data_IF_316879683758
#
_entry.id   IF_316879683758
#
_cell.length_a   1.000
_cell.length_b   1.000
_cell.length_c   1.000
_cell.angle_alpha   90.00
_cell.angle_beta   90.00
_cell.angle_gamma   90.00
#
_symmetry.space_group_name_H-M   'P 1'
#
loop_
_entity.id
_entity.type
_entity.pdbx_description
1 polymer ?
#
# COMPACT_ATOMS: atom_id res chain seq x y z
N UNK A 1 7.07 20.61 -9.75
CA UNK A 1 7.19 19.11 -8.79
C UNK A 1 7.24 18.28 -10.30
N UNK A 2 5.56 18.26 -11.25
CA UNK A 2 5.48 17.74 -12.52
C UNK A 2 6.88 17.48 -12.95
N UNK A 3 7.46 17.91 -13.49
CA UNK A 3 8.83 17.98 -14.82
C UNK A 3 10.08 16.65 -13.67
N UNK A 4 10.05 17.11 -12.68
CA UNK A 4 11.14 16.01 -11.80
C UNK A 4 10.41 14.72 -11.98
N UNK A 5 8.87 14.71 -11.46
CA UNK A 5 8.01 13.67 -11.15
C UNK A 5 8.20 12.32 -12.98
N UNK A 6 7.90 13.00 -14.19
CA UNK A 6 7.73 13.02 -15.24
C UNK A 6 9.36 12.33 -15.50
N UNK A 7 10.27 13.35 -14.86
CA UNK A 7 11.78 13.16 -15.47
C UNK A 7 12.19 11.50 -14.95
N UNK A 8 11.59 11.44 -13.75
CA UNK A 8 12.30 10.24 -13.05
C UNK A 8 11.19 8.57 -13.34
N UNK A 9 10.02 9.09 -13.90
CA UNK A 9 9.35 7.53 -15.08
C UNK A 9 9.73 7.71 -16.58
N UNK A 10 10.54 8.40 -16.85
CA UNK A 10 11.03 8.95 -18.24
C UNK A 10 12.29 8.07 -18.16
N UNK A 11 13.35 8.33 -17.12
CA UNK A 11 14.58 7.58 -16.76
C UNK A 11 14.13 5.66 -17.03
N UNK A 12 12.38 5.66 -16.37
CA UNK A 12 12.50 4.11 -15.82
C UNK A 12 11.95 3.23 -17.38
N UNK A 13 11.34 4.32 -18.37
CA UNK A 13 11.31 3.58 -20.19
C UNK A 13 13.01 4.00 -20.40
N UNK A 14 13.20 4.67 -20.35
CA UNK A 14 14.98 4.73 -21.00
C UNK A 14 15.72 2.91 -20.53
N UNK A 15 15.34 2.69 -19.50
CA UNK A 15 16.05 1.48 -19.01
C UNK A 15 15.57 0.63 -19.60
N UNK A 16 14.21 0.31 -19.98
CA UNK A 16 13.49 -1.20 -20.82
C UNK A 16 14.50 -1.19 -21.89
N UNK A 17 15.50 -0.17 -22.55
CA UNK A 17 16.01 -0.84 -23.66
C UNK A 17 17.49 -0.73 -23.42
N UNK A 18 17.92 -0.90 -22.34
CA UNK A 18 19.10 -1.23 -21.74
C UNK A 18 19.51 -2.70 -22.43
N UNK A 19 20.52 -2.96 -22.78
CA UNK A 19 21.38 -4.12 -22.87
C UNK A 19 21.69 -5.56 -22.04
N UNK A 20 21.39 -5.23 -20.24
CA UNK A 20 21.66 -5.97 -19.39
C UNK A 20 20.19 -5.51 -18.71
N UNK A 21 19.03 -5.43 -19.46
CA UNK A 21 18.30 -5.38 -18.91
C UNK A 21 17.51 -6.70 -18.01
N UNK A 22 17.10 -6.39 -16.80
CA UNK A 22 16.77 -7.48 -15.84
C UNK A 22 15.16 -7.04 -15.51
N UNK A 23 13.81 -7.70 -15.81
CA UNK A 23 12.75 -7.25 -14.98
C UNK A 23 12.33 -7.05 -14.06
N UNK A 24 12.78 -7.83 -13.03
CA UNK A 24 12.28 -7.58 -11.50
C UNK A 24 12.90 -6.53 -11.03
N UNK A 25 14.61 -6.17 -11.69
CA UNK A 25 14.89 -5.25 -11.04
C UNK A 25 14.15 -4.18 -11.57
N UNK A 26 14.01 -3.90 -12.64
CA UNK A 26 13.17 -2.62 -13.25
C UNK A 26 11.98 -2.79 -12.38
N UNK A 27 11.22 -3.64 -12.27
CA UNK A 27 10.01 -3.43 -11.50
C UNK A 27 10.13 -3.21 -10.78
N UNK A 28 10.96 -3.82 -9.33
CA UNK A 28 10.94 -3.08 -7.89
C UNK A 28 11.34 -1.66 -8.19
N UNK A 29 12.37 -1.06 -8.94
CA UNK A 29 12.86 0.54 -9.03
C UNK A 29 11.38 1.29 -9.14
N UNK A 30 10.92 0.96 -10.19
CA UNK A 30 10.23 1.47 -11.01
C UNK A 30 8.68 1.62 -10.15
N UNK A 31 8.42 0.46 -9.25
CA UNK A 31 7.52 0.43 -8.46
C UNK A 31 7.51 1.45 -7.03
N UNK A 32 8.58 1.26 -6.59
CA UNK A 32 9.24 2.18 -5.72
C UNK A 32 9.12 3.96 -6.38
N UNK A 33 9.26 4.01 -7.41
CA UNK A 33 9.16 5.53 -7.77
C UNK A 33 7.47 6.13 -8.05
N UNK A 34 6.71 5.35 -8.45
CA UNK A 34 5.38 5.04 -8.99
C UNK A 34 4.73 5.26 -7.66
N UNK A 35 5.27 4.87 -6.43
CA UNK A 35 4.33 4.86 -4.82
C UNK A 35 4.82 6.49 -4.42
N UNK A 36 5.95 6.73 -4.74
CA UNK A 36 6.24 8.15 -4.19
C UNK A 36 5.81 9.35 -5.04
N UNK A 37 5.14 8.82 -6.37
CA UNK A 37 4.18 9.67 -7.59
C UNK A 37 2.79 9.79 -7.24
N UNK A 38 2.52 8.81 -6.82
CA UNK A 38 0.86 8.38 -7.09
C UNK A 38 0.20 7.74 -5.62
N UNK A 39 1.15 7.40 -4.84
CA UNK A 39 0.87 6.47 -3.52
C UNK A 39 0.68 4.69 -3.60
N UNK A 40 0.99 4.45 -2.45
CA UNK A 40 1.12 3.02 -2.39
C UNK A 40 -0.08 1.87 -2.35
N UNK A 41 -0.87 2.23 -2.97
CA UNK A 41 -1.93 1.81 -3.24
C UNK A 41 -2.63 1.91 -4.76
N UNK A 42 -1.78 2.29 -5.99
CA UNK A 42 -2.60 2.91 -7.18
C UNK A 42 -2.35 1.46 -8.18
N UNK A 43 -3.74 1.08 -8.96
CA UNK A 43 -3.61 0.49 -9.78
C UNK A 43 -2.65 0.20 -10.42
N UNK A 44 -1.51 1.17 -10.89
CA UNK A 44 -0.72 1.01 -11.41
C UNK A 44 0.33 0.28 -11.30
N UNK A 45 0.63 0.55 -9.70
CA UNK A 45 1.36 -0.10 -9.25
C UNK A 45 1.30 -1.57 -9.44
N UNK A 46 0.17 -2.20 -9.31
CA UNK A 46 -0.22 -3.80 -9.38
C UNK A 46 0.00 -3.72 -11.02
N UNK A 47 -0.34 -3.15 -11.74
CA UNK A 47 0.04 -3.54 -13.38
C UNK A 47 1.24 -3.71 -13.06
N UNK A 48 2.21 -3.21 -12.62
CA UNK A 48 3.92 -3.03 -13.06
C UNK A 48 4.52 -4.23 -12.64
N UNK A 49 3.51 -5.29 -11.06
CA UNK A 49 3.97 -5.92 -10.22
C UNK A 49 3.25 -7.65 -10.50
N UNK A 50 2.74 -7.15 -11.74
CA UNK A 50 2.04 -8.65 -12.55
C UNK A 50 2.67 -8.55 -14.02
N UNK A 51 3.40 -7.94 -14.38
CA UNK A 51 4.37 -8.17 -15.49
C UNK A 51 4.84 -9.31 -15.38
N UNK A 52 5.24 -10.28 -16.25
CA UNK A 52 5.90 -11.24 -16.20
C UNK A 52 6.67 -11.57 -17.77
N UNK A 53 7.37 -12.63 -17.48
CA UNK A 53 8.15 -12.86 -18.78
C UNK A 53 7.03 -13.92 -19.92
N UNK A 54 6.82 -13.64 -20.89
CA UNK A 54 5.73 -14.06 -21.87
C UNK A 54 6.62 -15.50 -22.34
N UNK A 55 6.60 -16.98 -21.66
CA UNK A 55 7.13 -18.19 -21.93
C UNK A 55 5.99 -19.09 -22.44
N UNK A 56 5.43 -18.47 -23.02
CA UNK A 56 4.47 -19.47 -24.28
C UNK A 56 4.90 -19.65 -25.28
N UNK A 57 4.75 -21.02 -25.67
CA UNK A 57 5.27 -21.69 -26.60
C UNK A 57 5.83 -21.23 -28.34
N UNK A 58 4.99 -19.69 -28.30
CA UNK A 58 5.41 -18.95 -29.61
C UNK A 58 6.32 -18.11 -29.30
N UNK A 59 6.44 -17.88 -28.21
CA UNK A 59 7.58 -16.85 -27.56
C UNK A 59 9.17 -17.61 -27.59
N UNK A 60 8.81 -18.94 -27.06
CA UNK A 60 10.02 -19.65 -27.80
C UNK A 60 10.53 -20.43 -28.74
N UNK A 61 9.82 -19.95 -29.80
CA UNK A 61 10.62 -20.50 -31.12
C UNK A 61 11.17 -19.19 -31.73
N UNK A 62 10.43 -17.92 -31.18
CA UNK A 62 11.12 -16.60 -31.99
C UNK A 62 12.47 -16.19 -31.22
N UNK A 63 12.73 -16.85 -30.25
CA UNK A 63 14.05 -16.55 -29.30
C UNK A 63 15.52 -17.07 -30.02
N UNK A 64 15.11 -17.76 -30.93
CA UNK A 64 15.90 -18.31 -31.57
C UNK A 64 16.87 -16.92 -32.86
N UNK A 65 16.23 -16.01 -32.87
CA UNK A 65 17.06 -15.06 -33.59
C UNK A 65 16.32 -13.88 -33.58
N UNK A 66 17.42 -13.04 -32.22
CA UNK A 66 17.41 -11.71 -32.04
C UNK A 66 16.64 -11.14 -31.21
N UNK A 67 15.60 -11.39 -30.42
CA UNK A 67 14.68 -10.85 -29.74
C UNK A 67 14.69 -11.38 -27.86
N UNK A 68 14.98 -10.57 -27.35
CA UNK A 68 15.18 -10.77 -25.92
C UNK A 68 13.93 -11.53 -25.40
N UNK A 69 13.64 -12.31 -24.84
CA UNK A 69 12.16 -13.28 -23.96
C UNK A 69 11.37 -11.75 -23.00
N UNK A 70 11.90 -10.95 -23.23
CA UNK A 70 11.24 -9.83 -22.44
C UNK A 70 10.31 -8.99 -22.89
N UNK A 71 10.77 -8.48 -24.78
CA UNK A 71 10.04 -7.92 -25.62
C UNK A 71 8.88 -7.54 -25.38
N UNK A 72 7.94 -8.49 -25.22
CA UNK A 72 6.35 -8.57 -24.75
C UNK A 72 5.93 -7.59 -23.41
N UNK A 73 7.00 -7.87 -22.33
CA UNK A 73 6.79 -7.56 -21.00
C UNK A 73 7.52 -5.78 -21.04
N UNK A 74 8.85 -5.97 -21.82
CA UNK A 74 9.23 -4.51 -22.01
C UNK A 74 8.15 -3.75 -22.85
N UNK A 75 7.57 -3.87 -23.70
CA UNK A 75 6.35 -3.38 -24.39
C UNK A 75 5.24 -2.88 -23.48
N UNK A 76 4.93 -3.93 -22.85
CA UNK A 76 3.80 -3.28 -22.07
C UNK A 76 4.19 -2.48 -20.46
N UNK A 77 5.60 -2.75 -19.88
CA UNK A 77 5.76 -2.01 -19.35
C UNK A 77 5.98 -0.32 -19.47
N UNK A 78 6.16 -0.33 -21.04
CA UNK A 78 6.34 0.90 -21.57
C UNK A 78 5.37 2.04 -21.74
N UNK A 79 4.29 1.41 -21.90
CA UNK A 79 2.87 1.39 -22.46
C UNK A 79 1.97 2.11 -20.92
N UNK A 80 2.39 1.20 -19.53
CA UNK A 80 1.87 1.61 -18.07
C UNK A 80 2.26 2.99 -17.85
N UNK A 81 3.65 3.20 -18.37
CA UNK A 81 4.39 4.21 -17.84
C UNK A 81 4.16 5.82 -18.46
N UNK A 82 4.14 5.58 -19.92
CA UNK A 82 3.43 6.64 -20.96
C UNK A 82 2.40 6.94 -20.48
N UNK A 83 1.21 5.72 -20.36
CA UNK A 83 0.09 6.77 -19.50
C UNK A 83 -0.02 7.24 -18.09
N UNK A 84 1.01 6.80 -17.70
CA UNK A 84 1.16 7.78 -15.77
C UNK A 84 1.83 9.16 -16.82
N UNK A 85 2.99 8.87 -17.61
CA UNK A 85 3.07 10.23 -17.99
C UNK A 85 2.22 10.94 -18.97
N UNK A 86 1.40 10.75 -19.18
CA UNK A 86 -0.08 11.84 -20.04
C UNK A 86 -0.48 12.05 -18.93
N UNK A 87 -1.22 11.30 -17.87
CA UNK A 87 -1.76 11.57 -16.79
C UNK A 87 -1.18 12.47 -16.16
N UNK A 88 0.09 12.46 -15.51
CA UNK A 88 0.74 14.12 -15.31
C UNK A 88 0.78 15.01 -15.87
N UNK A 89 0.59 15.42 -17.16
CA UNK A 89 0.66 16.27 -18.22
C UNK A 89 -0.81 16.53 -18.15
N UNK A 90 -1.65 15.77 -18.13
CA UNK A 90 -2.61 16.46 -18.60
C UNK A 90 -3.79 16.74 -17.06
N UNK A 91 -3.76 15.40 -15.92
CA UNK A 91 -4.41 16.43 -14.86
C UNK A 91 -3.38 16.82 -13.77
N UNK A 92 -2.42 16.47 -14.19
CA UNK A 92 -1.16 17.32 -13.14
C UNK A 92 -0.16 16.28 -11.96
N UNK A 93 0.53 16.12 -11.45
CA UNK A 93 1.12 16.08 -10.52
C UNK A 93 -0.28 15.59 -9.43
N UNK A 94 -0.61 14.52 -8.77
CA UNK A 94 -1.40 14.26 -7.80
C UNK A 94 -1.18 15.09 -6.40
N UNK A 95 -0.95 16.54 -6.73
CA UNK A 95 -0.95 17.65 -5.85
C UNK A 95 -2.35 17.87 -4.82
N UNK A 96 -2.45 16.77 -3.64
CA UNK A 96 -3.47 16.74 -3.34
C UNK A 96 -4.66 16.06 -3.34
N UNK A 97 -4.22 14.79 -4.56
CA UNK A 97 -5.12 13.53 -4.13
C UNK A 97 -4.56 13.65 -2.41
N UNK A 98 -6.03 13.77 -2.07
CA UNK A 98 -6.38 13.41 -1.13
C UNK A 98 -6.01 11.80 -0.41
N UNK A 99 -4.98 11.04 0.63
CA UNK A 99 -4.68 10.07 0.77
C UNK A 99 -5.82 9.21 0.21
N UNK A 100 -5.77 8.33 -0.31
CA UNK A 100 -6.39 7.18 -1.06
C UNK A 100 -7.40 7.14 -0.27
N UNK A 101 -8.62 7.28 -0.96
CA UNK A 101 -9.96 6.73 -0.35
C UNK A 101 -9.71 5.00 -0.09
N UNK A 102 -9.08 5.12 1.26
CA UNK A 102 -9.80 4.62 2.42
C UNK A 102 -9.91 5.40 3.53
N UNK A 103 -10.95 5.51 3.81
CA UNK A 103 -11.25 6.31 5.60
C UNK A 103 -9.96 6.78 5.68
N UNK A 104 -9.48 8.13 6.52
CA UNK A 104 -7.87 7.93 6.92
C UNK A 104 -8.83 7.15 8.22
N UNK A 105 -7.42 5.89 8.05
CA UNK A 105 -7.76 5.24 9.12
C UNK A 105 -7.22 5.66 10.49
N UNK A 106 -7.95 5.35 11.44
CA UNK A 106 -7.67 5.56 12.39
C UNK A 106 -6.57 5.89 13.03
N UNK A 107 -5.73 6.54 13.87
CA UNK A 107 -4.24 6.49 13.76
C UNK A 107 -4.29 5.26 14.59
N UNK A 108 -3.36 4.58 14.91
CA UNK A 108 -2.88 3.24 15.29
C UNK A 108 -2.81 3.97 16.98
N UNK A 109 -2.05 5.29 16.99
CA UNK A 109 -1.32 5.63 18.18
C UNK A 109 -2.71 6.07 19.01
N UNK A 110 -3.79 6.63 18.72
CA UNK A 110 -5.09 6.84 19.19
C UNK A 110 -5.80 5.82 19.63
N UNK A 111 -5.69 4.33 19.09
CA UNK A 111 -6.31 3.23 20.02
C UNK A 111 -5.11 2.98 20.92
N UNK A 112 -3.89 2.96 20.59
CA UNK A 112 -3.31 2.81 21.81
C UNK A 112 -3.38 3.48 23.21
N UNK A 113 -3.04 5.32 22.80
CA UNK A 113 -3.36 5.74 23.91
C UNK A 113 -4.65 5.41 24.77
N UNK A 114 -5.93 5.10 24.07
CA UNK A 114 -6.99 4.52 24.83
C UNK A 114 -7.12 3.68 25.45
N UNK A 115 -6.33 2.89 24.94
CA UNK A 115 -6.34 1.68 25.90
C UNK A 115 -5.50 1.77 27.05
N UNK A 116 -4.17 2.35 26.73
CA UNK A 116 -3.08 2.71 27.64
C UNK A 116 -3.90 3.39 29.14
N UNK A 117 -4.87 4.25 28.74
CA UNK A 117 -4.95 5.46 29.75
C UNK A 117 -6.54 4.69 30.46
N UNK A 118 -7.19 4.26 29.86
CA UNK A 118 -8.58 3.19 30.30
C UNK A 118 -7.99 1.92 30.71
N UNK A 119 -7.09 1.19 30.44
CA UNK A 119 -6.77 -0.49 31.75
C UNK A 119 -6.04 -0.29 32.39
N UNK A 120 -6.20 -0.69 33.04
CA UNK A 120 -5.23 -1.52 34.00
C UNK A 120 -3.42 -2.08 33.55
N UNK A 121 -2.73 -1.54 33.94
CA UNK A 121 -1.82 -2.41 33.51
C UNK A 121 -1.49 -3.56 33.37
N UNK A 122 -2.16 -4.64 34.26
CA UNK A 122 -2.12 -6.17 34.15
C UNK A 122 -3.40 -6.49 33.47
N UNK A 123 -4.69 -5.70 32.71
CA UNK A 123 -5.48 -5.75 31.40
C UNK A 123 -4.66 -5.88 30.38
N UNK A 124 -3.90 -4.67 30.20
CA UNK A 124 -3.11 -4.21 29.15
C UNK A 124 -2.30 -5.37 28.68
N UNK A 125 -1.20 -6.01 29.45
CA UNK A 125 -0.29 -6.80 29.32
C UNK A 125 -0.83 -8.26 29.18
N UNK A 126 -2.60 -8.38 29.86
CA UNK A 126 -3.33 -9.54 28.70
C UNK A 126 -3.54 -9.46 27.18
N UNK A 127 -4.11 -8.09 27.22
CA UNK A 127 -3.77 -7.95 25.58
C UNK A 127 -2.41 -7.92 24.65
N UNK A 128 -1.84 -7.72 25.63
CA UNK A 128 -0.31 -8.03 24.61
C UNK A 128 0.21 -9.45 24.58
N UNK A 129 -0.25 -10.07 25.46
CA UNK A 129 -0.06 -11.42 25.23
C UNK A 129 -1.36 -12.30 24.38
N UNK A 130 -2.64 -11.63 24.25
CA UNK A 130 -3.50 -12.53 23.70
C UNK A 130 -3.17 -11.60 22.03
N UNK A 131 -2.85 -10.62 21.48
CA UNK A 131 -1.87 -9.83 20.37
C UNK A 131 -1.42 -11.27 20.18
N UNK A 132 -0.03 -11.59 20.71
CA UNK A 132 0.73 -12.81 20.41
C UNK A 132 0.51 -14.04 19.77
N UNK A 133 -0.65 -14.58 19.78
CA UNK A 133 -1.48 -15.34 19.48
C UNK A 133 -1.59 -15.56 18.24
N UNK A 134 -0.72 -16.86 17.20
CA UNK A 134 -0.99 -16.49 15.63
C UNK A 134 -2.14 -17.12 15.31
N UNK A 135 -2.69 -18.34 15.66
CA UNK A 135 -4.27 -18.48 15.71
C UNK A 135 -5.25 -17.60 15.71
N UNK A 136 -6.07 -17.45 14.54
CA UNK A 136 -6.80 -16.51 14.36
C UNK A 136 -7.98 -16.69 15.35
N UNK A 137 -8.67 -17.99 14.89
CA UNK A 137 -9.58 -17.93 15.75
C UNK A 137 -9.84 -18.16 17.33
N UNK A 138 -8.54 -18.73 17.78
CA UNK A 138 -8.26 -18.89 19.25
C UNK A 138 -8.18 -17.33 19.75
N UNK A 139 -7.56 -16.03 18.66
CA UNK A 139 -7.01 -15.07 19.27
C UNK A 139 -8.37 -14.40 19.30
N UNK A 140 -9.13 -14.02 18.95
CA UNK A 140 -10.88 -13.82 18.06
C UNK A 140 -11.14 -14.40 19.66
N UNK A 141 -11.48 -15.99 19.92
CA UNK A 141 -12.11 -16.08 21.47
C UNK A 141 -11.73 -15.46 22.55
N UNK A 142 -10.72 -15.50 22.21
CA UNK A 142 -9.43 -14.79 23.95
C UNK A 142 -10.11 -13.44 23.72
N UNK A 143 -9.98 -12.71 22.72
CA UNK A 143 -10.18 -11.53 22.81
C UNK A 143 -11.50 -10.90 23.36
N UNK A 144 -12.66 -12.04 22.74
CA UNK A 144 -13.95 -11.67 23.25
C UNK A 144 -13.65 -12.20 24.58
N UNK A 145 -13.91 -12.94 25.06
CA UNK A 145 -13.87 -13.02 26.67
C UNK A 145 -13.07 -11.89 27.39
N UNK A 146 -11.93 -11.83 26.97
CA UNK A 146 -11.15 -10.45 27.80
C UNK A 146 -12.24 -9.38 27.82
N UNK A 147 -12.80 -8.44 26.56
CA UNK A 147 -13.48 -7.63 26.18
C UNK A 147 -14.71 -7.67 27.42
N UNK A 148 -15.28 -9.35 27.69
CA UNK A 148 -16.24 -9.52 28.31
C UNK A 148 -16.53 -9.29 30.07
N UNK A 149 -14.67 -10.09 30.05
CA UNK A 149 -14.70 -9.95 31.70
C UNK A 149 -14.25 -8.40 32.07
N UNK A 150 -14.32 -7.38 31.28
CA UNK A 150 -14.09 -5.87 31.35
C UNK A 150 -15.23 -4.94 31.91
N UNK A 151 -15.40 -4.36 33.35
CA UNK A 151 -16.64 -3.44 33.45
C UNK A 151 -17.09 -2.28 32.41
N UNK A 152 -18.11 -2.69 32.16
CA UNK A 152 -18.91 -1.95 31.05
C UNK A 152 -18.67 0.01 30.68
N UNK A 153 -18.75 0.29 31.97
CA UNK A 153 -18.08 1.79 32.08
C UNK A 153 -16.28 2.08 31.66
N UNK A 154 -15.48 1.04 31.90
CA UNK A 154 -14.17 0.99 31.22
C UNK A 154 -14.19 0.36 29.36
N UNK A 155 -15.55 0.13 28.92
CA UNK A 155 -15.74 -0.49 28.11
C UNK A 155 -16.24 0.74 26.95
N UNK A 156 -16.89 1.83 28.05
CA UNK A 156 -17.89 3.18 27.35
C UNK A 156 -16.50 4.19 27.49
N UNK A 157 -16.05 4.10 28.45
CA UNK A 157 -15.04 5.27 28.50
C UNK A 157 -13.68 5.00 27.62
N UNK A 158 -13.21 3.88 26.85
CA UNK A 158 -12.62 3.65 25.78
C UNK A 158 -13.39 4.22 24.45
N UNK A 159 -14.17 3.66 24.59
CA UNK A 159 -15.18 4.14 22.94
C UNK A 159 -15.29 5.87 23.28
N UNK A 160 -15.82 6.46 24.16
CA UNK A 160 -15.80 7.75 24.05
C UNK A 160 -14.27 8.43 23.99
N UNK A 161 -13.36 7.67 24.62
CA UNK A 161 -11.79 8.66 24.24
C UNK A 161 -11.33 8.10 22.88
N UNK A 162 -11.59 7.00 22.33
CA UNK A 162 -11.72 6.97 21.13
C UNK A 162 -12.31 7.96 19.82
N UNK A 163 -13.71 8.25 20.14
CA UNK A 163 -14.53 9.16 19.17
C UNK A 163 -14.75 10.29 19.74
N UNK A 164 -14.11 11.03 20.30
CA UNK A 164 -13.74 12.27 20.63
C UNK A 164 -12.38 12.55 20.95
N UNK A 165 -11.38 11.87 20.32
CA UNK A 165 -10.24 12.28 19.75
C UNK A 165 -10.55 12.80 18.75
N UNK A 166 -9.38 14.23 18.55
CA UNK A 166 -9.26 15.62 17.73
C UNK A 166 -9.04 14.31 16.41
N UNK A 167 -7.46 14.05 16.26
CA UNK A 167 -7.83 13.27 14.47
C UNK A 167 -9.26 12.27 14.44
N UNK A 168 -9.28 11.86 15.24
CA UNK A 168 -10.63 11.32 14.74
C UNK A 168 -11.92 11.77 14.51
N UNK A 169 -12.58 13.26 15.25
CA UNK A 169 -13.41 14.30 15.04
C UNK A 169 -13.06 14.40 13.55
N UNK A 170 -11.59 15.01 13.01
CA UNK A 170 -11.06 15.51 12.42
C UNK A 170 -11.60 14.74 10.90
N UNK A 171 -11.08 13.20 10.86
CA UNK A 171 -11.58 12.41 9.58
C UNK A 171 -13.01 12.11 9.52
N UNK A 172 -13.93 12.24 10.77
CA UNK A 172 -14.98 12.32 10.62
C UNK A 172 -15.85 13.57 9.87
N UNK A 173 -15.36 14.50 10.28
CA UNK A 173 -15.80 15.96 9.31
C UNK A 173 -15.85 16.21 7.85
N UNK A 174 -14.48 15.20 7.74
CA UNK A 174 -13.86 15.20 6.13
C UNK A 174 -14.58 14.42 5.26
N UNK A 175 -15.51 13.53 5.41
CA UNK A 175 -16.35 12.18 4.85
C UNK A 175 -17.49 13.44 4.52
#
# INVERSE_FOLDING_TARGET
>A
MKEKEIGLIKKQIEKLDNKDFDLEAWKISTILILERVFGYDSSKIIKIKNIHQDLSSWSLRDTLGTSSGYDASKKYGKEILEACIMELETLGAPGNIKKSTKPESLPFEVLLESLENELKVSQFNSLIKISNIKDKQERESKLTNFLSDLDNEIILQMLANILSHKKVVEIMQTQ
#
